data_IF_129056913694
#
_entry.id   IF_129056913694
#
_cell.length_a   1.000
_cell.length_b   1.000
_cell.length_c   1.000
_cell.angle_alpha   90.00
_cell.angle_beta   90.00
_cell.angle_gamma   90.00
#
_symmetry.space_group_name_H-M   'P 1'
#
loop_
_entity.id
_entity.type
_entity.pdbx_description
1 polymer ?
2 polymer ?
3 non-polymer ?
4 water ?
#
# COMPACT_ATOMS: atom_id res chain seq x y z
N UNK A 4 23.62 -15.37 -18.05
CA UNK A 4 24.25 -14.07 -18.11
C UNK A 4 23.66 -13.21 -19.24
N UNK A 5 23.25 -11.98 -18.91
CA UNK A 5 22.93 -10.97 -19.93
C UNK A 5 23.50 -9.56 -19.66
N UNK A 6 23.58 -8.74 -20.71
CA UNK A 6 24.07 -7.36 -20.60
C UNK A 6 23.06 -6.61 -19.75
N UNK A 7 23.55 -5.78 -18.84
CA UNK A 7 22.68 -5.17 -17.85
C UNK A 7 21.76 -4.13 -18.44
N UNK A 8 22.21 -3.46 -19.51
CA UNK A 8 21.40 -2.37 -20.07
C UNK A 8 20.17 -2.90 -20.81
N UNK A 9 20.16 -4.18 -21.19
CA UNK A 9 18.98 -4.72 -21.85
C UNK A 9 17.78 -4.91 -20.91
N UNK A 10 18.00 -4.83 -19.60
CA UNK A 10 16.92 -5.09 -18.64
C UNK A 10 15.86 -4.02 -18.78
N UNK A 11 14.59 -4.42 -18.85
CA UNK A 11 13.59 -3.40 -19.06
C UNK A 11 12.54 -3.38 -17.96
N UNK A 12 11.73 -4.45 -17.92
CA UNK A 12 10.44 -4.47 -17.21
C UNK A 12 9.38 -5.03 -18.18
N UNK B 1 13.74 -17.67 11.16
CA UNK B 1 13.59 -16.96 9.85
C UNK B 1 13.51 -18.02 8.75
N UNK B 2 12.54 -17.92 7.84
CA UNK B 2 12.61 -18.78 6.64
C UNK B 2 13.75 -18.36 5.66
N UNK B 3 14.02 -19.21 4.68
CA UNK B 3 14.95 -18.88 3.66
C UNK B 3 14.53 -17.60 2.94
N UNK B 4 13.21 -17.51 2.78
CA UNK B 4 12.63 -16.38 2.12
C UNK B 4 12.82 -15.14 2.96
N UNK B 5 12.55 -15.23 4.25
CA UNK B 5 12.69 -14.04 5.08
C UNK B 5 14.17 -13.55 5.11
N UNK B 6 15.11 -14.50 5.17
CA UNK B 6 16.54 -14.24 5.12
C UNK B 6 16.93 -13.66 3.78
N UNK B 7 16.31 -14.19 2.75
CA UNK B 7 16.58 -13.73 1.42
C UNK B 7 16.18 -12.24 1.36
N UNK B 8 15.08 -11.87 1.99
CA UNK B 8 14.67 -10.48 2.00
C UNK B 8 15.66 -9.56 2.78
N UNK B 9 16.20 -10.10 3.87
CA UNK B 9 17.12 -9.33 4.67
C UNK B 9 18.45 -9.13 3.94
N UNK B 10 18.83 -10.15 3.17
CA UNK B 10 20.03 -10.15 2.35
C UNK B 10 19.96 -9.02 1.26
N UNK B 11 18.78 -8.85 0.67
CA UNK B 11 18.54 -7.82 -0.31
C UNK B 11 18.64 -6.43 0.33
N UNK B 12 18.09 -6.26 1.54
CA UNK B 12 18.20 -5.01 2.24
C UNK B 12 19.68 -4.72 2.54
N UNK B 13 20.39 -5.77 2.96
CA UNK B 13 21.79 -5.72 3.35
C UNK B 13 22.72 -5.34 2.19
N UNK B 14 22.59 -6.03 1.06
CA UNK B 14 23.46 -5.77 -0.08
C UNK B 14 23.25 -4.32 -0.51
N UNK B 15 22.04 -3.81 -0.41
CA UNK B 15 21.73 -2.45 -0.76
C UNK B 15 22.42 -1.44 0.18
N UNK B 16 22.38 -1.75 1.47
CA UNK B 16 23.05 -0.95 2.46
C UNK B 16 24.54 -0.96 2.24
N UNK B 17 25.11 -2.11 1.87
CA UNK B 17 26.55 -2.19 1.66
C UNK B 17 27.09 -1.22 0.59
N UNK B 18 26.33 -1.01 -0.48
CA UNK B 18 26.82 -0.23 -1.58
C UNK B 18 26.33 1.22 -1.59
N UNK B 19 25.13 1.45 -1.06
CA UNK B 19 24.47 2.77 -1.09
C UNK B 19 25.12 3.75 -0.09
N UNK B 20 25.78 3.20 0.93
CA UNK B 20 26.44 3.98 1.95
C UNK B 20 27.88 4.34 1.60
N UNK B 21 28.39 3.91 0.45
CA UNK B 21 29.80 4.12 0.13
C UNK B 21 30.15 5.60 -0.07
N UNK B 22 29.42 6.24 -0.97
CA UNK B 22 29.64 7.61 -1.37
C UNK B 22 28.31 8.38 -1.31
N UNK B 23 28.37 9.70 -1.32
CA UNK B 23 27.20 10.54 -1.52
C UNK B 23 26.07 10.33 -0.57
N UNK B 24 24.84 10.39 -1.09
CA UNK B 24 23.63 10.03 -0.34
C UNK B 24 23.82 8.56 0.18
N UNK B 25 23.67 8.38 1.49
CA UNK B 25 23.93 7.10 2.11
C UNK B 25 22.75 6.12 1.97
N UNK B 26 21.62 6.59 1.45
CA UNK B 26 20.40 5.79 1.35
C UNK B 26 20.04 5.49 -0.12
N UNK B 27 20.86 5.97 -1.04
CA UNK B 27 20.65 5.72 -2.47
C UNK B 27 21.97 5.24 -3.11
N UNK B 28 21.84 4.77 -4.33
CA UNK B 28 22.98 4.34 -5.14
C UNK B 28 23.27 5.38 -6.26
N UNK B 29 24.46 5.96 -6.25
CA UNK B 29 24.92 6.69 -7.40
C UNK B 29 25.44 5.62 -8.41
N UNK B 30 25.70 6.05 -9.64
CA UNK B 30 26.10 5.20 -10.73
C UNK B 30 27.29 4.31 -10.42
N UNK B 31 28.26 4.88 -9.71
CA UNK B 31 29.48 4.18 -9.38
C UNK B 31 29.17 3.02 -8.45
N UNK B 32 28.24 3.23 -7.52
CA UNK B 32 27.86 2.23 -6.53
C UNK B 32 27.01 1.11 -7.15
N UNK B 33 26.05 1.48 -7.99
CA UNK B 33 25.24 0.49 -8.75
C UNK B 33 26.14 -0.32 -9.70
N UNK B 34 27.11 0.36 -10.31
CA UNK B 34 28.12 -0.32 -11.12
C UNK B 34 28.92 -1.34 -10.25
N UNK B 35 29.48 -0.88 -9.10
CA UNK B 35 30.26 -1.74 -8.21
C UNK B 35 29.39 -2.90 -7.71
N UNK B 36 28.14 -2.61 -7.40
CA UNK B 36 27.21 -3.65 -6.97
C UNK B 36 26.95 -4.73 -8.09
N UNK B 37 26.61 -4.28 -9.31
CA UNK B 37 26.42 -5.23 -10.42
C UNK B 37 27.68 -6.06 -10.68
N UNK B 38 28.83 -5.41 -10.69
CA UNK B 38 30.08 -6.09 -10.97
C UNK B 38 30.57 -6.99 -9.89
N UNK B 39 30.25 -6.70 -8.63
CA UNK B 39 30.79 -7.54 -7.56
C UNK B 39 29.81 -8.59 -7.07
N UNK B 40 28.51 -8.36 -7.27
CA UNK B 40 27.47 -9.21 -6.67
C UNK B 40 26.51 -9.86 -7.71
N UNK B 41 26.62 -9.52 -8.97
CA UNK B 41 25.73 -10.08 -9.97
C UNK B 41 26.51 -10.57 -11.19
N UNK B 42 27.78 -10.90 -10.96
CA UNK B 42 28.70 -11.35 -12.00
C UNK B 42 28.16 -12.57 -12.76
N UNK B 43 27.40 -13.41 -12.08
CA UNK B 43 26.89 -14.61 -12.74
C UNK B 43 25.60 -14.37 -13.53
N UNK B 44 24.96 -13.24 -13.32
CA UNK B 44 23.67 -12.93 -13.95
C UNK B 44 23.76 -11.81 -14.96
N UNK B 45 24.76 -10.95 -14.83
CA UNK B 45 24.88 -9.82 -15.71
C UNK B 45 26.28 -9.72 -16.25
N UNK B 46 26.40 -9.32 -17.52
CA UNK B 46 27.71 -9.05 -18.09
C UNK B 46 28.33 -7.93 -17.29
N UNK B 47 29.61 -8.12 -16.97
CA UNK B 47 30.43 -7.13 -16.30
C UNK B 47 30.31 -5.82 -17.05
N UNK B 48 30.15 -4.75 -16.28
CA UNK B 48 30.04 -3.43 -16.87
C UNK B 48 31.37 -2.74 -16.91
N UNK B 49 31.82 -2.40 -18.12
CA UNK B 49 33.12 -1.81 -18.39
C UNK B 49 32.97 -0.43 -19.05
N UNK B 50 31.88 -0.26 -19.80
CA UNK B 50 31.55 0.98 -20.46
C UNK B 50 30.60 1.84 -19.61
N UNK B 51 30.90 3.12 -19.45
CA UNK B 51 30.00 4.03 -18.73
C UNK B 51 28.56 4.02 -19.30
N UNK B 52 28.47 3.95 -20.64
CA UNK B 52 27.21 4.07 -21.33
C UNK B 52 26.26 2.95 -20.88
N UNK B 53 26.79 1.82 -20.43
CA UNK B 53 25.93 0.74 -19.93
C UNK B 53 25.26 1.17 -18.63
N UNK B 54 26.09 1.58 -17.66
CA UNK B 54 25.66 2.19 -16.36
C UNK B 54 24.61 3.31 -16.49
N UNK B 55 24.88 4.23 -17.40
CA UNK B 55 23.94 5.28 -17.70
C UNK B 55 22.62 4.69 -18.12
N UNK B 56 22.65 3.77 -19.10
CA UNK B 56 21.42 3.22 -19.60
C UNK B 56 20.72 2.43 -18.48
N UNK B 57 21.48 1.66 -17.71
CA UNK B 57 20.83 0.93 -16.62
C UNK B 57 20.20 1.90 -15.63
N UNK B 58 20.94 2.94 -15.21
CA UNK B 58 20.38 3.94 -14.29
C UNK B 58 19.14 4.67 -14.84
N UNK B 59 19.22 5.05 -16.13
CA UNK B 59 18.09 5.68 -16.80
C UNK B 59 16.83 4.77 -16.68
N UNK B 60 17.00 3.45 -16.82
CA UNK B 60 15.86 2.53 -16.71
C UNK B 60 15.29 2.56 -15.32
N UNK B 61 16.18 2.54 -14.33
CA UNK B 61 15.79 2.39 -12.95
C UNK B 61 15.33 3.69 -12.30
N UNK B 62 15.92 4.83 -12.69
CA UNK B 62 15.59 6.09 -12.04
C UNK B 62 14.22 6.55 -12.51
N UNK B 63 13.19 6.23 -11.73
CA UNK B 63 11.82 6.57 -12.11
C UNK B 63 11.36 7.86 -11.47
N UNK B 64 12.10 8.35 -10.47
CA UNK B 64 11.84 9.69 -9.94
C UNK B 64 12.87 10.67 -10.48
N UNK B 65 13.67 10.28 -11.46
CA UNK B 65 14.54 11.24 -12.10
C UNK B 65 15.72 11.85 -11.32
N UNK B 66 15.98 11.43 -10.09
CA UNK B 66 17.07 12.06 -9.34
C UNK B 66 18.52 11.60 -9.65
N UNK B 67 18.63 10.69 -10.60
CA UNK B 67 19.90 10.20 -11.11
C UNK B 67 20.43 9.06 -10.31
N UNK B 68 19.69 8.70 -9.25
CA UNK B 68 20.11 7.61 -8.39
C UNK B 68 19.03 6.52 -8.21
N UNK B 69 19.48 5.40 -7.64
CA UNK B 69 18.62 4.31 -7.33
C UNK B 69 18.42 4.18 -5.81
N UNK B 70 17.23 4.55 -5.38
CA UNK B 70 16.81 4.37 -4.01
C UNK B 70 16.42 2.89 -3.83
N UNK B 71 16.01 2.55 -2.64
CA UNK B 71 15.74 1.17 -2.36
C UNK B 71 14.59 0.56 -3.17
N UNK B 72 13.47 1.23 -3.28
CA UNK B 72 12.32 0.65 -3.99
C UNK B 72 12.72 0.52 -5.45
N UNK B 73 13.47 1.50 -5.94
CA UNK B 73 13.92 1.41 -7.29
C UNK B 73 14.82 0.18 -7.38
N UNK B 74 15.57 -0.11 -6.32
CA UNK B 74 16.47 -1.25 -6.34
C UNK B 74 15.72 -2.60 -6.34
N UNK B 75 14.59 -2.67 -5.63
CA UNK B 75 13.74 -3.85 -5.65
C UNK B 75 13.23 -4.11 -7.06
N UNK B 76 12.86 -3.05 -7.79
CA UNK B 76 12.40 -3.20 -9.18
C UNK B 76 13.49 -3.78 -10.00
N UNK B 77 14.71 -3.30 -9.77
CA UNK B 77 15.88 -3.88 -10.42
C UNK B 77 16.02 -5.39 -10.07
N UNK B 78 15.90 -5.73 -8.79
CA UNK B 78 16.07 -7.11 -8.36
C UNK B 78 14.98 -7.97 -9.00
N UNK B 79 13.77 -7.46 -9.12
CA UNK B 79 12.68 -8.26 -9.75
C UNK B 79 12.95 -8.51 -11.23
N UNK B 80 13.48 -7.52 -11.96
CA UNK B 80 13.87 -7.70 -13.34
C UNK B 80 14.88 -8.80 -13.41
N UNK B 81 16.00 -8.65 -12.74
CA UNK B 81 17.06 -9.61 -12.89
C UNK B 81 16.52 -10.98 -12.51
N UNK B 82 15.80 -11.08 -11.41
CA UNK B 82 15.39 -12.38 -10.95
C UNK B 82 14.45 -13.02 -11.97
N UNK B 83 13.57 -12.19 -12.52
CA UNK B 83 12.61 -12.61 -13.55
C UNK B 83 13.25 -13.07 -14.86
N UNK B 84 14.39 -12.48 -15.21
CA UNK B 84 15.24 -12.93 -16.29
C UNK B 84 15.79 -14.35 -15.98
N UNK B 85 16.52 -14.51 -14.87
CA UNK B 85 17.00 -15.82 -14.46
C UNK B 85 15.93 -16.91 -14.41
N UNK B 86 14.70 -16.58 -14.02
CA UNK B 86 13.67 -17.60 -13.73
C UNK B 86 13.19 -18.33 -14.98
N UNK B 87 13.31 -17.65 -16.12
CA UNK B 87 12.93 -18.20 -17.42
C UNK B 87 13.68 -19.56 -17.65
N UNK B 88 14.86 -19.67 -17.02
CA UNK B 88 15.61 -20.93 -16.83
C UNK B 88 14.73 -22.06 -16.29
N UNK B 89 13.67 -21.69 -15.56
CA UNK B 89 12.70 -22.65 -15.01
C UNK B 89 11.24 -22.38 -15.48
N UNK B 90 11.08 -21.49 -16.46
CA UNK B 90 9.81 -21.21 -17.14
C UNK B 90 8.99 -22.47 -17.35
N UNK C 1 29.18 -17.29 -6.19
CA UNK C 1 27.84 -16.69 -5.94
C UNK C 1 27.84 -15.73 -4.74
N UNK C 2 27.40 -14.52 -5.03
CA UNK C 2 27.24 -13.52 -4.03
C UNK C 2 26.07 -13.87 -3.11
N UNK C 3 25.97 -13.16 -2.00
CA UNK C 3 24.79 -13.29 -1.18
C UNK C 3 23.55 -12.90 -1.96
N UNK C 4 23.70 -11.90 -2.81
CA UNK C 4 22.62 -11.34 -3.59
C UNK C 4 22.17 -12.38 -4.54
N UNK C 5 23.13 -12.99 -5.20
CA UNK C 5 22.76 -14.01 -6.16
C UNK C 5 22.04 -15.15 -5.46
N UNK C 6 22.53 -15.53 -4.30
CA UNK C 6 21.94 -16.60 -3.52
C UNK C 6 20.53 -16.29 -3.06
N UNK C 7 20.31 -15.05 -2.66
CA UNK C 7 19.00 -14.61 -2.22
C UNK C 7 18.02 -14.72 -3.40
N UNK C 8 18.46 -14.37 -4.59
CA UNK C 8 17.59 -14.49 -5.77
C UNK C 8 17.18 -15.97 -6.11
N UNK C 9 18.13 -16.88 -5.94
CA UNK C 9 17.89 -18.26 -6.23
C UNK C 9 16.97 -18.76 -5.12
N UNK C 10 17.09 -18.18 -3.93
CA UNK C 10 16.20 -18.55 -2.87
C UNK C 10 14.73 -18.18 -3.18
N UNK C 11 14.52 -16.99 -3.73
CA UNK C 11 13.20 -16.58 -4.08
C UNK C 11 12.62 -17.50 -5.15
N UNK C 12 13.42 -17.92 -6.13
CA UNK C 12 12.92 -18.78 -7.18
C UNK C 12 12.52 -20.08 -6.51
N UNK C 13 13.31 -20.48 -5.54
CA UNK C 13 13.09 -21.74 -4.90
C UNK C 13 11.77 -21.82 -4.13
N UNK C 14 11.55 -20.91 -3.20
CA UNK C 14 10.39 -21.01 -2.40
C UNK C 14 9.13 -20.80 -3.24
N UNK C 15 9.23 -20.02 -4.32
CA UNK C 15 8.08 -19.81 -5.20
C UNK C 15 7.63 -21.14 -5.79
N UNK C 16 8.59 -21.87 -6.32
CA UNK C 16 8.41 -23.23 -6.83
C UNK C 16 8.10 -24.23 -5.75
N UNK C 17 8.65 -24.09 -4.56
CA UNK C 17 8.38 -25.03 -3.49
C UNK C 17 6.88 -25.11 -3.30
N UNK C 18 6.25 -23.96 -3.51
CA UNK C 18 4.81 -23.90 -3.35
C UNK C 18 3.97 -23.93 -4.63
N UNK C 19 4.47 -23.42 -5.74
CA UNK C 19 3.67 -23.32 -6.94
C UNK C 19 3.49 -24.72 -7.56
N UNK C 20 4.36 -25.67 -7.22
CA UNK C 20 4.28 -26.98 -7.80
C UNK C 20 3.31 -27.93 -7.06
N UNK C 21 2.66 -27.45 -6.00
CA UNK C 21 1.85 -28.34 -5.19
C UNK C 21 0.60 -28.76 -5.97
N UNK C 22 -0.16 -27.80 -6.47
CA UNK C 22 -1.39 -28.09 -7.17
C UNK C 22 -1.45 -27.38 -8.49
N UNK C 23 -2.28 -27.91 -9.38
CA UNK C 23 -2.63 -27.23 -10.59
C UNK C 23 -1.39 -26.88 -11.37
N UNK C 24 -1.44 -25.71 -11.99
CA UNK C 24 -0.29 -25.17 -12.73
C UNK C 24 0.90 -25.08 -11.81
N UNK C 25 2.03 -25.65 -12.26
CA UNK C 25 3.22 -25.81 -11.44
C UNK C 25 4.04 -24.56 -11.36
N UNK C 26 3.65 -23.56 -12.13
CA UNK C 26 4.39 -22.30 -12.27
C UNK C 26 3.64 -21.13 -11.80
N UNK C 27 2.44 -21.41 -11.27
CA UNK C 27 1.60 -20.38 -10.67
C UNK C 27 1.15 -20.81 -9.25
N UNK C 28 0.82 -19.82 -8.42
CA UNK C 28 0.30 -20.07 -7.09
C UNK C 28 -1.21 -19.81 -7.13
N UNK C 29 -1.98 -20.82 -6.75
CA UNK C 29 -3.37 -20.62 -6.47
C UNK C 29 -3.58 -20.10 -5.04
N UNK C 30 -4.77 -19.58 -4.72
CA UNK C 30 -5.05 -19.06 -3.39
C UNK C 30 -4.59 -19.98 -2.30
N UNK C 31 -4.75 -21.29 -2.46
CA UNK C 31 -4.39 -22.18 -1.35
C UNK C 31 -2.89 -22.23 -1.17
N UNK C 32 -2.14 -22.17 -2.28
CA UNK C 32 -0.69 -22.27 -2.22
C UNK C 32 -0.06 -20.98 -1.68
N UNK C 33 -0.58 -19.85 -2.10
CA UNK C 33 -0.13 -18.57 -1.63
C UNK C 33 -0.36 -18.42 -0.13
N UNK C 34 -1.52 -18.87 0.32
CA UNK C 34 -1.84 -18.87 1.73
C UNK C 34 -0.80 -19.70 2.50
N UNK C 35 -0.56 -20.91 2.02
CA UNK C 35 0.35 -21.79 2.66
C UNK C 35 1.77 -21.13 2.69
N UNK C 36 2.17 -20.48 1.58
CA UNK C 36 3.44 -19.83 1.52
C UNK C 36 3.59 -18.66 2.58
N UNK C 37 2.62 -17.75 2.59
CA UNK C 37 2.63 -16.62 3.51
C UNK C 37 2.73 -17.13 4.96
N UNK C 38 1.95 -18.16 5.24
CA UNK C 38 1.85 -18.73 6.57
C UNK C 38 3.02 -19.56 7.02
N UNK C 39 3.72 -20.19 6.08
CA UNK C 39 4.88 -20.97 6.45
C UNK C 39 6.25 -20.30 6.25
N UNK C 40 6.33 -19.29 5.40
CA UNK C 40 7.61 -18.71 4.98
C UNK C 40 7.66 -17.23 5.25
N UNK C 41 6.53 -16.64 5.65
CA UNK C 41 6.51 -15.21 5.96
C UNK C 41 5.86 -14.98 7.34
N UNK C 42 5.88 -16.05 8.15
CA UNK C 42 5.26 -16.07 9.48
C UNK C 42 5.77 -14.95 10.37
N UNK C 43 7.03 -14.57 10.19
CA UNK C 43 7.58 -13.51 10.96
C UNK C 43 7.39 -12.17 10.37
N UNK C 44 7.00 -12.11 9.09
CA UNK C 44 6.87 -10.80 8.46
C UNK C 44 5.42 -10.36 8.27
N UNK C 45 4.50 -11.31 8.24
CA UNK C 45 3.10 -10.96 7.95
C UNK C 45 2.23 -11.62 8.99
N UNK C 46 1.12 -10.96 9.32
CA UNK C 46 0.10 -11.61 10.12
C UNK C 46 -0.33 -12.87 9.37
N UNK C 47 -0.48 -13.97 10.11
CA UNK C 47 -1.06 -15.18 9.56
C UNK C 47 -2.43 -14.98 8.87
N UNK C 48 -2.65 -15.69 7.77
CA UNK C 48 -3.95 -15.68 7.10
C UNK C 48 -4.78 -16.85 7.63
N UNK C 49 -5.92 -16.54 8.20
CA UNK C 49 -6.77 -17.58 8.76
C UNK C 49 -8.17 -17.51 8.11
N UNK C 50 -8.59 -16.31 7.72
CA UNK C 50 -9.86 -16.05 7.05
C UNK C 50 -9.74 -16.06 5.52
N UNK C 51 -10.67 -16.72 4.87
CA UNK C 51 -10.75 -16.71 3.41
C UNK C 51 -10.77 -15.30 2.81
N UNK C 52 -11.51 -14.41 3.45
CA UNK C 52 -11.64 -13.07 2.93
C UNK C 52 -10.29 -12.37 2.92
N UNK C 53 -9.39 -12.77 3.80
CA UNK C 53 -8.04 -12.20 3.79
C UNK C 53 -7.23 -12.70 2.55
N UNK C 54 -7.26 -14.01 2.31
CA UNK C 54 -6.70 -14.64 1.10
C UNK C 54 -7.07 -13.94 -0.22
N UNK C 55 -8.37 -13.67 -0.39
CA UNK C 55 -8.88 -13.00 -1.58
C UNK C 55 -8.27 -11.68 -1.83
N UNK C 56 -8.17 -10.87 -0.77
CA UNK C 56 -7.64 -9.52 -0.91
C UNK C 56 -6.20 -9.60 -1.39
N UNK C 57 -5.40 -10.48 -0.83
CA UNK C 57 -4.01 -10.55 -1.23
C UNK C 57 -3.94 -11.00 -2.66
N UNK C 58 -4.63 -12.10 -2.98
CA UNK C 58 -4.53 -12.56 -4.36
C UNK C 58 -5.07 -11.51 -5.32
N UNK C 59 -6.16 -10.86 -4.93
CA UNK C 59 -6.74 -9.79 -5.72
C UNK C 59 -5.72 -8.69 -5.88
N UNK C 60 -4.92 -8.44 -4.83
CA UNK C 60 -3.83 -7.48 -4.95
C UNK C 60 -2.75 -7.97 -5.92
N UNK C 61 -2.35 -9.25 -5.84
CA UNK C 61 -1.19 -9.70 -6.63
C UNK C 61 -1.56 -10.06 -8.06
N UNK C 62 -2.73 -10.66 -8.23
CA UNK C 62 -3.15 -11.10 -9.53
C UNK C 62 -3.48 -9.93 -10.43
N UNK C 63 -2.67 -9.71 -11.45
CA UNK C 63 -2.99 -8.65 -12.39
C UNK C 63 -3.59 -9.11 -13.71
N UNK C 64 -3.31 -10.34 -14.14
CA UNK C 64 -3.81 -10.81 -15.46
C UNK C 64 -5.14 -11.63 -15.36
N UNK C 65 -5.87 -11.37 -14.29
CA UNK C 65 -7.23 -11.83 -14.11
C UNK C 65 -7.47 -13.31 -13.93
N UNK C 66 -6.42 -14.10 -13.98
CA UNK C 66 -6.60 -15.53 -13.89
C UNK C 66 -6.81 -16.07 -12.43
N UNK C 67 -6.62 -15.20 -11.41
CA UNK C 67 -6.91 -15.59 -10.03
C UNK C 67 -5.73 -16.32 -9.37
N UNK C 68 -4.60 -16.35 -10.08
CA UNK C 68 -3.39 -17.00 -9.59
C UNK C 68 -2.27 -16.00 -9.58
N UNK C 69 -1.20 -16.36 -8.90
CA UNK C 69 -0.02 -15.52 -8.83
C UNK C 69 1.12 -16.16 -9.60
N UNK C 70 1.55 -15.58 -10.73
CA UNK C 70 2.73 -16.11 -11.43
C UNK C 70 3.99 -15.56 -10.77
N UNK C 71 5.17 -15.93 -11.28
CA UNK C 71 6.44 -15.50 -10.71
C UNK C 71 6.65 -13.98 -10.77
N UNK C 72 6.22 -13.35 -11.85
CA UNK C 72 6.38 -11.89 -11.98
C UNK C 72 5.56 -11.22 -10.90
N UNK C 73 4.36 -11.74 -10.67
CA UNK C 73 3.49 -11.21 -9.65
C UNK C 73 4.06 -11.48 -8.25
N UNK C 74 4.76 -12.57 -8.11
CA UNK C 74 5.30 -12.92 -6.85
C UNK C 74 6.49 -11.95 -6.51
N UNK C 75 7.23 -11.60 -7.53
CA UNK C 75 8.35 -10.68 -7.36
C UNK C 75 7.83 -9.34 -6.93
N UNK C 76 6.67 -8.98 -7.46
CA UNK C 76 6.04 -7.72 -7.01
C UNK C 76 5.64 -7.80 -5.54
N UNK C 77 5.12 -8.95 -5.13
CA UNK C 77 4.81 -9.25 -3.76
C UNK C 77 6.09 -9.20 -2.83
N UNK C 78 7.17 -9.84 -3.24
CA UNK C 78 8.40 -9.89 -2.50
C UNK C 78 8.97 -8.44 -2.29
N UNK C 79 8.87 -7.58 -3.30
CA UNK C 79 9.26 -6.18 -3.19
C UNK C 79 8.37 -5.36 -2.25
N UNK C 80 7.05 -5.60 -2.28
CA UNK C 80 6.15 -4.93 -1.34
C UNK C 80 6.62 -5.22 0.08
N UNK C 81 6.72 -6.50 0.41
CA UNK C 81 7.13 -6.97 1.71
C UNK C 81 8.55 -6.48 2.07
N UNK C 82 9.51 -6.62 1.17
CA UNK C 82 10.88 -6.24 1.45
C UNK C 82 10.95 -4.72 1.65
N UNK C 83 10.15 -4.00 0.86
CA UNK C 83 10.10 -2.54 0.97
C UNK C 83 9.49 -2.18 2.31
N UNK C 84 8.59 -3.03 2.78
CA UNK C 84 8.06 -2.83 4.10
C UNK C 84 9.20 -2.98 5.11
N UNK C 85 9.81 -4.16 5.17
CA UNK C 85 10.86 -4.49 6.10
C UNK C 85 11.95 -3.45 6.12
N UNK C 86 12.24 -2.91 4.95
CA UNK C 86 13.33 -1.95 4.82
C UNK C 86 12.99 -0.63 5.50
N UNK C 87 11.72 -0.23 5.46
CA UNK C 87 11.31 1.00 6.11
C UNK C 87 11.56 0.85 7.60
N UNK C 88 11.25 -0.34 8.14
CA UNK C 88 11.66 -0.64 9.54
C UNK C 88 13.14 -0.45 9.81
N UNK C 89 13.97 -0.23 8.80
CA UNK C 89 15.40 0.02 8.97
C UNK C 89 15.91 1.37 8.57
N UNK C 90 15.06 2.38 8.35
CA UNK C 90 15.56 3.76 8.20
C UNK C 90 15.59 4.42 9.61
N UNK C 91 16.60 4.10 10.43
CA UNK C 91 16.73 4.63 11.80
C UNK C 91 15.69 4.09 12.77
N UNK D 1 -25.75 19.09 16.68
CA UNK D 1 -24.83 18.25 15.86
C UNK D 1 -24.09 17.23 16.72
N UNK D 2 -24.02 15.96 16.28
CA UNK D 2 -23.20 14.99 17.01
C UNK D 2 -21.70 15.28 16.78
N UNK D 3 -20.83 14.68 17.61
CA UNK D 3 -19.40 14.67 17.33
C UNK D 3 -19.12 14.10 15.94
N UNK D 4 -19.84 13.04 15.56
CA UNK D 4 -19.69 12.44 14.24
C UNK D 4 -20.11 13.45 13.18
N UNK D 5 -21.20 14.16 13.43
CA UNK D 5 -21.63 15.16 12.46
C UNK D 5 -20.67 16.35 12.36
N UNK D 6 -20.18 16.82 13.50
CA UNK D 6 -19.25 17.91 13.56
C UNK D 6 -17.97 17.47 12.84
N UNK D 7 -17.56 16.25 13.10
CA UNK D 7 -16.34 15.75 12.50
C UNK D 7 -16.54 15.78 10.99
N UNK D 8 -17.74 15.43 10.57
CA UNK D 8 -18.05 15.45 9.16
C UNK D 8 -18.07 16.83 8.55
N UNK D 9 -18.52 17.82 9.31
CA UNK D 9 -18.62 19.16 8.78
C UNK D 9 -17.18 19.66 8.66
N UNK D 10 -16.32 19.24 9.58
CA UNK D 10 -14.94 19.62 9.54
C UNK D 10 -14.17 19.10 8.30
N UNK D 11 -14.46 17.89 7.85
CA UNK D 11 -13.78 17.38 6.67
C UNK D 11 -14.06 18.24 5.47
N UNK D 12 -15.30 18.74 5.38
CA UNK D 12 -15.70 19.61 4.29
C UNK D 12 -14.97 20.96 4.35
N UNK D 13 -14.80 21.50 5.53
CA UNK D 13 -14.14 22.78 5.69
C UNK D 13 -12.70 22.75 5.23
N UNK D 14 -11.94 21.79 5.75
CA UNK D 14 -10.50 21.78 5.48
C UNK D 14 -10.30 21.49 4.00
N UNK D 15 -11.24 20.73 3.42
CA UNK D 15 -11.17 20.49 1.99
C UNK D 15 -11.27 21.84 1.26
N UNK D 16 -12.24 22.64 1.67
CA UNK D 16 -12.42 23.97 1.11
C UNK D 16 -11.32 24.90 1.49
N UNK D 17 -10.81 24.82 2.71
CA UNK D 17 -9.73 25.70 3.15
C UNK D 17 -8.63 25.58 2.08
N UNK D 18 -8.47 24.40 1.49
CA UNK D 18 -7.38 24.19 0.54
C UNK D 18 -7.78 24.20 -0.92
N UNK D 19 -9.00 23.75 -1.25
CA UNK D 19 -9.39 23.64 -2.66
C UNK D 19 -9.68 24.99 -3.32
N UNK D 20 -10.04 25.97 -2.51
CA UNK D 20 -10.41 27.26 -3.04
C UNK D 20 -9.20 28.14 -3.28
N UNK D 21 -8.02 27.62 -2.98
CA UNK D 21 -6.81 28.40 -3.03
C UNK D 21 -6.39 28.85 -4.42
N UNK D 22 -6.26 27.88 -5.32
CA UNK D 22 -5.81 28.10 -6.70
C UNK D 22 -6.83 27.43 -7.60
N UNK D 23 -6.90 27.83 -8.87
CA UNK D 23 -7.66 27.10 -9.88
C UNK D 23 -9.12 26.85 -9.54
N UNK D 24 -9.65 25.67 -9.93
CA UNK D 24 -11.01 25.22 -9.53
C UNK D 24 -11.20 25.23 -8.02
N UNK D 25 -12.18 26.00 -7.54
CA UNK D 25 -12.38 26.18 -6.10
C UNK D 25 -13.09 24.98 -5.45
N UNK D 26 -13.49 23.99 -6.26
CA UNK D 26 -14.20 22.82 -5.77
C UNK D 26 -13.35 21.55 -5.96
N UNK D 27 -12.15 21.69 -6.51
CA UNK D 27 -11.22 20.57 -6.64
C UNK D 27 -9.82 20.92 -6.06
N UNK D 28 -9.00 19.91 -5.76
CA UNK D 28 -7.64 20.11 -5.28
C UNK D 28 -6.58 19.81 -6.33
N UNK D 29 -5.73 20.77 -6.65
CA UNK D 29 -4.59 20.44 -7.50
C UNK D 29 -3.46 19.88 -6.64
N UNK D 30 -2.51 19.25 -7.30
CA UNK D 30 -1.39 18.59 -6.63
C UNK D 30 -0.80 19.52 -5.58
N UNK D 31 -0.75 20.79 -5.93
CA UNK D 31 -0.12 21.81 -5.09
C UNK D 31 -0.94 22.06 -3.83
N UNK D 32 -2.26 22.05 -3.98
CA UNK D 32 -3.12 22.30 -2.84
C UNK D 32 -3.13 21.10 -1.93
N UNK D 33 -3.17 19.91 -2.52
CA UNK D 33 -3.14 18.67 -1.78
C UNK D 33 -1.85 18.50 -0.95
N UNK D 34 -0.73 18.91 -1.52
CA UNK D 34 0.53 18.94 -0.80
C UNK D 34 0.39 19.94 0.39
N UNK D 35 -0.16 21.11 0.11
CA UNK D 35 -0.35 22.10 1.15
C UNK D 35 -1.21 21.49 2.26
N UNK D 36 -2.26 20.76 1.88
CA UNK D 36 -3.16 20.15 2.86
C UNK D 36 -2.47 19.06 3.68
N UNK D 37 -1.84 18.11 3.03
CA UNK D 37 -1.12 17.07 3.73
C UNK D 37 -0.08 17.66 4.62
N UNK D 38 0.72 18.58 4.10
CA UNK D 38 1.80 19.09 4.92
C UNK D 38 1.30 19.99 6.07
N UNK D 39 0.20 20.70 5.88
CA UNK D 39 -0.30 21.57 6.94
C UNK D 39 -1.36 20.97 7.86
N UNK D 40 -2.07 19.94 7.42
CA UNK D 40 -3.23 19.47 8.17
C UNK D 40 -3.13 18.02 8.55
N UNK D 41 -2.09 17.32 8.12
CA UNK D 41 -1.90 15.91 8.50
C UNK D 41 -0.48 15.65 8.98
N UNK D 42 0.21 16.71 9.37
CA UNK D 42 1.62 16.64 9.76
C UNK D 42 1.86 15.60 10.80
N UNK D 43 0.88 15.40 11.65
CA UNK D 43 1.03 14.45 12.73
C UNK D 43 0.72 13.04 12.33
N UNK D 44 0.13 12.85 11.17
CA UNK D 44 -0.20 11.48 10.79
C UNK D 44 0.66 11.05 9.66
N UNK D 45 1.23 12.02 8.92
CA UNK D 45 1.98 11.70 7.69
C UNK D 45 3.34 12.34 7.62
N UNK D 46 4.28 11.63 6.98
CA UNK D 46 5.56 12.21 6.59
C UNK D 46 5.28 13.41 5.66
N UNK D 47 5.96 14.51 5.90
CA UNK D 47 5.89 15.65 5.04
C UNK D 47 6.16 15.33 3.56
N UNK D 48 5.38 15.91 2.67
CA UNK D 48 5.65 15.72 1.26
C UNK D 48 6.58 16.84 0.78
N UNK D 49 7.73 16.44 0.24
CA UNK D 49 8.73 17.38 -0.23
C UNK D 49 9.08 17.18 -1.70
N UNK D 50 9.13 15.93 -2.11
CA UNK D 50 9.51 15.57 -3.46
C UNK D 50 8.29 15.58 -4.34
N UNK D 51 8.47 16.11 -5.54
CA UNK D 51 7.44 16.08 -6.55
C UNK D 51 6.89 14.68 -6.88
N UNK D 52 7.76 13.71 -7.00
CA UNK D 52 7.35 12.37 -7.41
C UNK D 52 6.44 11.78 -6.34
N UNK D 53 6.60 12.19 -5.08
CA UNK D 53 5.66 11.74 -4.04
C UNK D 53 4.28 12.36 -4.25
N UNK D 54 4.23 13.67 -4.48
CA UNK D 54 3.00 14.33 -4.83
C UNK D 54 2.30 13.61 -5.98
N UNK D 55 3.03 13.42 -7.07
CA UNK D 55 2.45 12.84 -8.28
C UNK D 55 1.87 11.46 -8.01
N UNK D 56 2.58 10.64 -7.24
CA UNK D 56 2.14 9.27 -6.90
C UNK D 56 0.86 9.29 -6.03
N UNK D 57 0.76 10.22 -5.09
CA UNK D 57 -0.45 10.33 -4.28
C UNK D 57 -1.60 10.72 -5.17
N UNK D 58 -1.39 11.74 -5.99
CA UNK D 58 -2.44 12.17 -6.87
C UNK D 58 -2.84 11.02 -7.83
N UNK D 59 -1.86 10.23 -8.28
CA UNK D 59 -2.13 9.06 -9.14
C UNK D 59 -3.12 8.10 -8.48
N UNK D 60 -2.94 7.92 -7.19
CA UNK D 60 -3.81 7.08 -6.40
C UNK D 60 -5.20 7.71 -6.21
N UNK D 61 -5.27 8.99 -5.86
CA UNK D 61 -6.56 9.58 -5.46
C UNK D 61 -7.41 9.93 -6.64
N UNK D 62 -6.75 10.39 -7.71
CA UNK D 62 -7.41 10.78 -8.95
C UNK D 62 -7.93 9.49 -9.57
N UNK D 63 -9.20 9.22 -9.36
CA UNK D 63 -9.81 8.01 -9.82
C UNK D 63 -10.50 8.39 -11.11
N UNK D 64 -10.72 9.70 -11.35
CA UNK D 64 -11.34 10.11 -12.61
C UNK D 64 -10.35 10.69 -13.61
N UNK D 65 -9.06 10.49 -13.41
CA UNK D 65 -8.08 10.80 -14.46
C UNK D 65 -7.95 12.24 -14.96
N UNK D 66 -8.78 13.16 -14.48
CA UNK D 66 -8.70 14.55 -14.93
C UNK D 66 -7.66 15.31 -14.07
N UNK D 67 -7.02 14.61 -13.13
CA UNK D 67 -5.84 15.16 -12.47
C UNK D 67 -5.93 16.07 -11.25
N UNK D 68 -7.13 16.28 -10.73
CA UNK D 68 -7.31 17.03 -9.49
C UNK D 68 -8.01 16.08 -8.53
N UNK D 69 -8.12 16.44 -7.27
CA UNK D 69 -8.83 15.63 -6.28
C UNK D 69 -10.12 16.34 -5.87
N UNK D 70 -11.26 15.78 -6.29
CA UNK D 70 -12.56 16.32 -5.92
C UNK D 70 -12.93 15.86 -4.52
N UNK D 71 -14.11 16.27 -4.03
CA UNK D 71 -14.47 15.93 -2.68
C UNK D 71 -14.65 14.42 -2.49
N UNK D 72 -15.23 13.73 -3.47
CA UNK D 72 -15.34 12.28 -3.38
C UNK D 72 -13.95 11.66 -3.35
N UNK D 73 -13.04 12.20 -4.17
CA UNK D 73 -11.67 11.70 -4.27
C UNK D 73 -10.88 11.92 -2.98
N UNK D 74 -11.12 13.05 -2.32
CA UNK D 74 -10.51 13.40 -1.04
C UNK D 74 -11.06 12.51 0.09
N UNK D 75 -12.36 12.26 0.10
CA UNK D 75 -12.99 11.41 1.10
C UNK D 75 -12.44 10.01 1.07
N UNK D 76 -12.08 9.56 -0.12
CA UNK D 76 -11.43 8.28 -0.27
C UNK D 76 -10.06 8.32 0.38
N UNK D 77 -9.33 9.43 0.17
CA UNK D 77 -8.06 9.67 0.84
C UNK D 77 -8.26 9.69 2.36
N UNK D 78 -9.27 10.41 2.82
CA UNK D 78 -9.56 10.46 4.23
C UNK D 78 -9.90 9.07 4.78
N UNK D 79 -10.55 8.22 4.01
CA UNK D 79 -10.85 6.90 4.53
C UNK D 79 -9.57 6.09 4.77
N UNK D 80 -8.67 6.12 3.81
CA UNK D 80 -7.37 5.44 3.88
C UNK D 80 -6.56 5.87 5.11
N UNK D 81 -6.31 7.16 5.21
CA UNK D 81 -5.49 7.72 6.26
C UNK D 81 -6.12 7.39 7.63
N UNK D 82 -7.42 7.63 7.76
CA UNK D 82 -8.08 7.38 9.04
C UNK D 82 -8.04 5.89 9.31
N UNK D 83 -8.31 5.08 8.27
CA UNK D 83 -8.28 3.62 8.39
C UNK D 83 -6.86 3.15 8.84
N UNK D 84 -5.80 3.80 8.33
CA UNK D 84 -4.43 3.52 8.76
C UNK D 84 -4.28 3.83 10.24
N UNK D 85 -4.58 5.09 10.59
CA UNK D 85 -4.52 5.58 11.97
C UNK D 85 -5.27 4.66 12.96
N UNK D 86 -6.32 4.01 12.48
CA UNK D 86 -7.14 3.19 13.36
C UNK D 86 -6.34 2.00 13.81
N UNK D 87 -5.54 1.43 12.91
CA UNK D 87 -4.74 0.26 13.24
C UNK D 87 -3.74 0.54 14.39
N UNK D 88 -3.10 1.71 14.38
CA UNK D 88 -2.27 2.10 15.52
C UNK D 88 -3.00 2.08 16.88
N UNK D 89 -4.32 1.99 16.87
CA UNK D 89 -5.05 1.90 18.12
C UNK D 89 -5.70 0.55 18.29
N UNK D 90 -5.33 -0.39 17.42
CA UNK D 90 -5.64 -1.79 17.67
C UNK D 90 -4.53 -2.47 18.50
N UNK D 91 -4.59 -2.28 19.83
CA UNK D 91 -3.58 -2.77 20.79
C UNK D 91 -2.26 -1.99 20.67
N UNK E 1 -2.49 19.44 16.92
CA UNK E 1 -3.37 18.65 15.97
C UNK E 1 -4.38 19.48 15.27
N UNK E 2 -4.49 19.27 13.98
CA UNK E 2 -5.51 19.98 13.18
C UNK E 2 -6.95 19.54 13.40
N UNK E 3 -7.84 20.38 12.95
CA UNK E 3 -9.24 20.06 12.92
C UNK E 3 -9.48 18.80 12.12
N UNK E 4 -8.68 18.54 11.08
CA UNK E 4 -8.79 17.33 10.28
C UNK E 4 -8.38 16.09 11.06
N UNK E 5 -7.25 16.16 11.70
CA UNK E 5 -6.78 15.02 12.45
C UNK E 5 -7.74 14.74 13.59
N UNK E 6 -8.21 15.81 14.21
CA UNK E 6 -9.14 15.71 15.29
C UNK E 6 -10.41 15.08 14.79
N UNK E 7 -10.84 15.52 13.62
CA UNK E 7 -12.02 14.95 13.01
C UNK E 7 -11.80 13.44 12.80
N UNK E 8 -10.59 13.05 12.42
CA UNK E 8 -10.29 11.66 12.21
C UNK E 8 -10.32 10.89 13.52
N UNK E 9 -9.85 11.49 14.60
CA UNK E 9 -9.87 10.80 15.87
C UNK E 9 -11.32 10.69 16.38
N UNK E 10 -12.14 11.67 16.04
CA UNK E 10 -13.56 11.63 16.32
C UNK E 10 -14.25 10.48 15.54
N UNK E 11 -13.87 10.22 14.29
CA UNK E 11 -14.46 9.08 13.60
C UNK E 11 -14.08 7.74 14.24
N UNK E 12 -12.81 7.59 14.61
CA UNK E 12 -12.36 6.40 15.31
C UNK E 12 -13.07 6.28 16.64
N UNK E 13 -13.23 7.38 17.32
CA UNK E 13 -13.87 7.36 18.61
C UNK E 13 -15.35 6.92 18.49
N UNK E 14 -16.11 7.52 17.57
CA UNK E 14 -17.54 7.23 17.53
C UNK E 14 -17.73 5.75 17.16
N UNK E 15 -16.83 5.22 16.33
CA UNK E 15 -16.88 3.84 15.99
C UNK E 15 -16.62 2.97 17.22
N UNK E 16 -15.63 3.30 18.02
CA UNK E 16 -15.37 2.52 19.22
C UNK E 16 -16.53 2.58 20.20
N UNK E 17 -17.07 3.77 20.41
CA UNK E 17 -18.09 3.97 21.44
C UNK E 17 -19.24 3.01 21.20
N UNK E 18 -19.50 2.71 19.93
CA UNK E 18 -20.63 1.91 19.51
C UNK E 18 -20.24 0.47 19.18
N UNK E 19 -19.03 0.26 18.68
CA UNK E 19 -18.61 -1.06 18.25
C UNK E 19 -18.29 -2.00 19.44
N UNK E 20 -17.99 -1.45 20.61
CA UNK E 20 -17.66 -2.28 21.75
C UNK E 20 -18.86 -2.64 22.59
N UNK E 21 -20.01 -2.11 22.26
CA UNK E 21 -21.20 -2.22 23.12
C UNK E 21 -21.64 -3.68 23.29
N UNK E 22 -21.83 -4.37 22.16
CA UNK E 22 -22.32 -5.73 22.16
C UNK E 22 -21.38 -6.58 21.26
N UNK E 23 -21.35 -7.88 21.50
CA UNK E 23 -20.69 -8.81 20.59
C UNK E 23 -19.24 -8.46 20.32
N UNK E 24 -18.81 -8.73 19.09
CA UNK E 24 -17.48 -8.36 18.66
C UNK E 24 -17.27 -6.87 18.90
N UNK E 25 -16.27 -6.58 19.70
CA UNK E 25 -16.01 -5.22 20.10
C UNK E 25 -15.22 -4.44 19.02
N UNK E 26 -14.95 -5.04 17.86
CA UNK E 26 -14.24 -4.36 16.77
C UNK E 26 -15.11 -4.19 15.52
N UNK E 27 -16.34 -4.70 15.58
CA UNK E 27 -17.25 -4.55 14.45
C UNK E 27 -18.59 -4.02 14.94
N UNK E 28 -19.34 -3.43 14.02
CA UNK E 28 -20.67 -2.95 14.35
C UNK E 28 -21.66 -3.93 13.81
N UNK E 29 -22.44 -4.54 14.70
CA UNK E 29 -23.59 -5.32 14.26
C UNK E 29 -24.74 -4.33 14.00
N UNK E 30 -25.76 -4.84 13.32
CA UNK E 30 -26.95 -4.10 12.90
C UNK E 30 -27.51 -3.24 14.01
N UNK E 31 -27.50 -3.79 15.23
CA UNK E 31 -28.07 -3.11 16.38
C UNK E 31 -27.24 -1.94 16.76
N UNK E 32 -25.94 -2.13 16.68
CA UNK E 32 -24.99 -1.09 17.03
C UNK E 32 -25.00 -0.01 15.94
N UNK E 33 -24.97 -0.41 14.67
CA UNK E 33 -25.07 0.54 13.58
C UNK E 33 -26.38 1.28 13.75
N UNK E 34 -27.39 0.54 14.18
CA UNK E 34 -28.70 1.16 14.39
C UNK E 34 -28.61 2.28 15.42
N UNK E 35 -28.10 1.97 16.61
CA UNK E 35 -28.02 2.97 17.67
C UNK E 35 -27.20 4.18 17.22
N UNK E 36 -26.11 3.91 16.49
CA UNK E 36 -25.18 4.94 16.00
C UNK E 36 -25.89 5.85 15.01
N UNK E 37 -26.46 5.28 13.94
CA UNK E 37 -27.17 6.10 12.98
C UNK E 37 -28.28 6.93 13.66
N UNK E 38 -29.05 6.30 14.55
CA UNK E 38 -30.20 6.99 15.10
C UNK E 38 -29.84 8.10 16.07
N UNK E 39 -28.77 7.90 16.82
CA UNK E 39 -28.33 8.90 17.78
C UNK E 39 -27.18 9.81 17.24
N UNK E 40 -26.49 9.38 16.18
CA UNK E 40 -25.28 10.08 15.70
C UNK E 40 -25.37 10.58 14.26
N UNK E 41 -26.42 10.24 13.54
CA UNK E 41 -26.57 10.73 12.18
C UNK E 41 -27.99 11.19 11.88
N UNK E 42 -28.73 11.54 12.93
CA UNK E 42 -30.13 11.88 12.80
C UNK E 42 -30.42 12.91 11.66
N UNK E 43 -29.46 13.81 11.39
CA UNK E 43 -29.61 14.89 10.39
C UNK E 43 -29.28 14.57 8.94
N UNK E 44 -28.63 13.42 8.73
CA UNK E 44 -28.15 13.02 7.40
C UNK E 44 -28.92 11.84 6.83
N UNK E 45 -29.47 11.03 7.73
CA UNK E 45 -30.18 9.81 7.35
C UNK E 45 -31.57 9.75 8.03
N UNK E 46 -32.54 9.18 7.32
CA UNK E 46 -33.85 8.94 7.92
C UNK E 46 -33.67 8.07 9.17
N UNK E 47 -34.33 8.42 10.28
CA UNK E 47 -34.31 7.57 11.46
C UNK E 47 -34.71 6.17 10.98
N UNK E 48 -33.91 5.17 11.37
CA UNK E 48 -34.14 3.76 11.01
C UNK E 48 -34.92 3.02 12.08
N UNK E 49 -36.08 2.46 11.70
CA UNK E 49 -36.96 1.76 12.64
C UNK E 49 -37.30 0.31 12.28
N UNK E 50 -37.37 -0.03 10.99
CA UNK E 50 -37.75 -1.39 10.63
C UNK E 50 -36.49 -2.22 10.60
N UNK E 51 -36.47 -3.28 11.40
CA UNK E 51 -35.32 -4.19 11.47
C UNK E 51 -35.02 -4.71 10.06
N UNK E 52 -36.09 -4.96 9.31
CA UNK E 52 -35.88 -5.47 7.97
C UNK E 52 -35.11 -4.43 7.17
N UNK E 53 -35.34 -3.15 7.48
CA UNK E 53 -34.63 -2.04 6.85
C UNK E 53 -33.22 -1.98 7.38
N UNK E 54 -33.07 -2.15 8.68
CA UNK E 54 -31.74 -2.25 9.26
C UNK E 54 -30.93 -3.25 8.43
N UNK E 55 -31.55 -4.40 8.15
CA UNK E 55 -30.92 -5.46 7.36
C UNK E 55 -30.46 -4.92 5.99
N UNK E 56 -31.28 -4.07 5.37
CA UNK E 56 -30.96 -3.50 4.06
C UNK E 56 -29.70 -2.63 4.11
N UNK E 57 -29.59 -1.78 5.14
CA UNK E 57 -28.46 -0.86 5.26
C UNK E 57 -27.15 -1.62 5.43
N UNK E 58 -27.13 -2.57 6.35
CA UNK E 58 -25.93 -3.34 6.64
C UNK E 58 -25.40 -4.04 5.38
N UNK E 59 -26.31 -4.54 4.54
CA UNK E 59 -25.95 -5.27 3.33
C UNK E 59 -25.06 -4.50 2.35
N UNK E 60 -25.28 -3.21 2.25
CA UNK E 60 -24.49 -2.36 1.38
C UNK E 60 -23.05 -2.36 1.84
N UNK E 61 -22.90 -2.28 3.16
CA UNK E 61 -21.59 -2.10 3.81
C UNK E 61 -20.82 -3.38 3.92
N UNK E 62 -21.52 -4.47 4.18
CA UNK E 62 -20.80 -5.71 4.32
C UNK E 62 -20.29 -6.15 2.95
N UNK E 63 -19.02 -5.81 2.72
CA UNK E 63 -18.28 -6.12 1.50
C UNK E 63 -17.33 -7.29 1.71
N UNK E 64 -17.04 -7.64 2.96
CA UNK E 64 -16.26 -8.85 3.28
C UNK E 64 -17.18 -9.94 3.82
N UNK E 65 -18.49 -9.71 3.68
CA UNK E 65 -19.51 -10.72 3.98
C UNK E 65 -19.73 -11.23 5.40
N UNK E 66 -18.95 -10.84 6.40
CA UNK E 66 -19.11 -11.48 7.72
C UNK E 66 -20.28 -10.96 8.57
N UNK E 67 -21.08 -10.08 7.99
CA UNK E 67 -22.36 -9.69 8.58
C UNK E 67 -22.34 -8.59 9.62
N UNK E 68 -21.16 -8.06 9.92
CA UNK E 68 -21.01 -6.92 10.82
C UNK E 68 -20.30 -5.81 10.04
N UNK E 69 -20.22 -4.63 10.62
CA UNK E 69 -19.47 -3.51 10.01
C UNK E 69 -18.13 -3.24 10.71
N UNK E 70 -17.01 -3.50 10.04
CA UNK E 70 -15.72 -3.14 10.62
C UNK E 70 -15.44 -1.66 10.37
N UNK E 71 -14.29 -1.20 10.88
CA UNK E 71 -13.94 0.21 10.74
C UNK E 71 -13.73 0.55 9.31
N UNK E 72 -13.15 -0.38 8.57
CA UNK E 72 -12.88 -0.14 7.16
C UNK E 72 -14.17 0.02 6.41
N UNK E 73 -15.19 -0.78 6.76
CA UNK E 73 -16.46 -0.68 6.06
C UNK E 73 -17.15 0.62 6.40
N UNK E 74 -16.97 1.00 7.65
CA UNK E 74 -17.58 2.19 8.25
C UNK E 74 -17.01 3.49 7.67
N UNK E 75 -15.71 3.51 7.37
CA UNK E 75 -15.11 4.65 6.70
C UNK E 75 -15.71 4.81 5.31
N UNK E 76 -16.00 3.69 4.65
CA UNK E 76 -16.65 3.73 3.34
C UNK E 76 -18.04 4.30 3.49
N UNK E 77 -18.73 3.86 4.52
CA UNK E 77 -20.01 4.42 4.87
C UNK E 77 -19.92 5.91 5.10
N UNK E 78 -18.98 6.30 5.96
CA UNK E 78 -18.79 7.70 6.31
C UNK E 78 -18.41 8.52 5.10
N UNK E 79 -17.58 7.99 4.22
CA UNK E 79 -17.23 8.77 3.03
C UNK E 79 -18.45 8.98 2.13
N UNK E 80 -19.26 7.91 1.92
CA UNK E 80 -20.50 8.00 1.13
C UNK E 80 -21.40 9.07 1.72
N UNK E 81 -21.74 8.91 2.98
CA UNK E 81 -22.62 9.84 3.64
C UNK E 81 -22.11 11.27 3.54
N UNK E 82 -20.82 11.47 3.79
CA UNK E 82 -20.23 12.81 3.73
C UNK E 82 -20.20 13.30 2.27
N UNK E 83 -19.93 12.39 1.34
CA UNK E 83 -19.93 12.69 -0.08
C UNK E 83 -21.32 13.21 -0.48
N UNK E 84 -22.37 12.74 0.18
CA UNK E 84 -23.71 13.30 -0.04
C UNK E 84 -23.91 14.77 0.45
N UNK E 85 -23.77 14.95 1.75
CA UNK E 85 -23.98 16.23 2.43
C UNK E 85 -23.23 17.41 1.78
N UNK E 86 -22.15 17.10 1.08
CA UNK E 86 -21.25 18.13 0.61
C UNK E 86 -21.86 19.04 -0.45
N UNK E 87 -22.78 18.47 -1.23
CA UNK E 87 -23.44 19.20 -2.31
C UNK E 87 -24.13 20.45 -1.78
N UNK E 88 -24.62 20.36 -0.55
CA UNK E 88 -24.94 21.56 0.23
C UNK E 88 -23.70 22.51 0.28
#
# INVERSE_FOLDING_TARGET
NTGRTEAWKVLSPQG
MSELEKAMVALIDVFHQYSGREGDKHKLKKSELKELINNELSHFLEEIKEQEVVDKVMETLDNDGDGECDFQEFMAFVAMVTTACHEFFEHE
MSELEKAMVALIDVFHQYSGREGDKHKLKKSELKELINNELSHFLEEIKEQEVVDKVMETLDNDGDGECDFQEFMAFVAMVTTACHEFFEHE
MSELEKAMVALIDVFHQYSGREGDKHKLKKSELKELINNELSHFLEEIKEQEVVDKVMETLDNDGDGECDFQEFMAFVAMVTTACHEFFEHE
MSELEKAMVALIDVFHQYSGREGDKHKLKKSELKELINNELSHFLEEIKEQEVVDKVMETLDNDGDGECDFQEFMAFVAMVTTACHEFFEHE
#
